data_IF_592399631143
#
_entry.id   IF_592399631143
#
_cell.length_a   1.000
_cell.length_b   1.000
_cell.length_c   1.000
_cell.angle_alpha   90.00
_cell.angle_beta   90.00
_cell.angle_gamma   90.00
#
_symmetry.space_group_name_H-M   'P 1'
#
loop_
_entity.id
_entity.type
_entity.pdbx_description
1 polymer ?
#
# COMPACT_ATOMS: atom_id res chain seq x y z
N UNK A 1 -3.26 7.24 -5.83
CA UNK A 1 -3.13 8.40 -4.81
C UNK A 1 -2.46 9.47 -5.61
N UNK A 2 -2.85 9.76 -7.10
CA UNK A 2 -1.92 10.94 -7.76
C UNK A 2 -2.67 12.05 -7.08
N UNK A 3 -2.31 13.12 -7.07
CA UNK A 3 -0.75 13.45 -6.63
C UNK A 3 0.77 13.16 -5.79
N UNK A 4 -0.05 12.21 -5.16
CA UNK A 4 1.16 12.46 -4.06
C UNK A 4 2.01 10.94 -4.37
N UNK A 5 1.28 10.04 -4.56
CA UNK A 5 2.14 8.49 -4.99
C UNK A 5 1.57 8.29 -6.68
N UNK A 6 2.50 7.85 -7.26
CA UNK A 6 2.17 7.13 -8.68
C UNK A 6 2.08 5.60 -8.83
N UNK A 7 1.43 5.01 -9.67
CA UNK A 7 1.65 3.60 -10.19
C UNK A 7 3.51 3.79 -9.63
N UNK A 8 4.32 2.61 -9.63
CA UNK A 8 5.33 1.60 -9.47
C UNK A 8 6.07 2.58 -8.59
N UNK A 9 5.51 3.29 -7.36
CA UNK A 9 6.22 3.77 -5.98
C UNK A 9 6.28 2.26 -5.13
N UNK A 10 7.04 2.66 -4.65
CA UNK A 10 7.65 1.72 -3.47
C UNK A 10 7.09 2.41 -2.13
N UNK A 11 6.25 1.70 -1.47
CA UNK A 11 5.92 2.58 -0.16
C UNK A 11 6.32 1.90 1.09
N UNK A 12 6.69 2.61 2.17
CA UNK A 12 7.24 2.26 3.04
C UNK A 12 5.91 2.25 4.36
N UNK A 13 5.72 1.28 5.33
CA UNK A 13 4.39 0.84 5.86
C UNK A 13 5.07 0.66 7.12
N UNK A 14 4.72 1.58 8.47
CA UNK A 14 4.60 1.50 9.93
C UNK A 14 3.52 1.48 10.37
N UNK A 15 3.32 -0.35 11.22
CA UNK A 15 2.15 -0.26 11.79
C UNK A 15 2.44 -0.16 13.75
N UNK A 16 3.37 0.13 13.85
CA UNK A 16 3.27 0.07 15.10
C UNK A 16 2.98 1.43 15.91
N UNK A 17 2.50 2.12 15.60
CA UNK A 17 1.75 3.21 15.87
C UNK A 17 -0.22 3.13 15.94
N UNK A 18 0.09 3.62 17.30
CA UNK A 18 -1.37 2.83 17.83
C UNK A 18 -2.25 4.00 17.20
N UNK A 19 -2.11 5.14 17.36
CA UNK A 19 -2.65 6.69 16.69
C UNK A 19 -2.21 7.08 15.52
N UNK A 20 -3.12 6.34 14.76
CA UNK A 20 -3.06 7.00 13.19
C UNK A 20 -3.71 9.04 13.22
N UNK A 21 -3.02 9.92 12.71
CA UNK A 21 -3.50 11.25 12.63
C UNK A 21 -4.24 11.54 11.35
N UNK A 22 -4.70 12.73 11.27
CA UNK A 22 -5.56 13.10 10.22
C UNK A 22 -4.83 13.94 9.28
N UNK A 23 -4.58 13.74 7.33
CA UNK A 23 -3.80 13.45 7.19
C UNK A 23 -2.63 12.89 6.76
N UNK A 24 -2.82 11.84 7.19
CA UNK A 24 -1.77 10.70 7.04
C UNK A 24 -2.21 9.48 6.42
N UNK A 25 -1.44 8.95 5.54
CA UNK A 25 -1.63 8.11 4.43
C UNK A 25 -1.68 6.55 5.10
N UNK A 26 -2.82 5.64 4.81
CA UNK A 26 -2.74 4.45 5.10
C UNK A 26 -3.15 3.74 4.61
N UNK A 27 -2.41 2.29 4.60
CA UNK A 27 -2.91 1.36 3.65
C UNK A 27 -4.05 0.59 4.11
N UNK A 28 -4.77 0.28 3.58
CA UNK A 28 -5.63 -0.80 4.36
C UNK A 28 -6.73 -1.56 3.73
N UNK A 29 -7.48 -2.74 4.02
CA UNK A 29 -8.34 -3.66 3.29
C UNK A 29 -9.51 -3.65 3.58
N UNK A 30 -10.08 -3.61 2.70
CA UNK A 30 -11.22 -3.75 2.84
C UNK A 30 -12.20 -5.55 2.91
N UNK A 31 -13.24 -5.43 3.41
CA UNK A 31 -13.38 -6.29 3.91
C UNK A 31 -14.06 -7.72 2.51
N UNK A 32 -13.94 -8.32 2.18
CA UNK A 32 -13.75 -9.01 0.62
C UNK A 32 -13.21 -8.58 -0.31
N UNK A 33 -12.17 -7.45 -0.15
CA UNK A 33 -11.11 -7.47 -1.28
C UNK A 33 -10.30 -7.75 -1.07
N UNK A 34 -9.23 -8.55 -2.03
CA UNK A 34 -7.80 -8.99 -1.84
C UNK A 34 -6.65 -8.12 -2.05
N UNK A 35 -7.38 -6.57 -2.58
CA UNK A 35 -6.03 -5.42 -2.90
C UNK A 35 -6.09 -4.43 -1.88
N UNK A 36 -5.21 -4.21 -1.10
CA UNK A 36 -5.48 -3.39 -0.62
C UNK A 36 -5.55 -2.02 -1.11
N UNK A 37 -5.88 -1.13 -0.62
CA UNK A 37 -5.80 0.29 -0.87
C UNK A 37 -5.08 1.42 0.09
N UNK A 38 -4.53 2.46 -0.83
CA UNK A 38 -3.70 2.90 0.12
C UNK A 38 -4.51 4.93 -0.59
N UNK A 39 -5.02 5.45 0.61
CA UNK A 39 -5.63 6.74 0.92
C UNK A 39 -5.84 7.74 2.12
N UNK A 40 -5.22 8.72 2.19
CA UNK A 40 -5.56 9.80 3.45
C UNK A 40 -6.49 9.66 4.36
N UNK A 41 -6.27 9.96 5.39
CA UNK A 41 -7.20 9.84 6.46
C UNK A 41 -7.86 10.99 6.45
N UNK A 42 -9.17 11.49 6.29
CA UNK A 42 -10.08 12.93 6.83
C UNK A 42 -10.53 12.48 7.56
N UNK A 43 -10.42 11.54 8.90
CA UNK A 43 -11.36 11.86 9.53
C UNK A 43 -11.09 10.66 10.69
N UNK A 44 -11.12 11.40 12.05
CA UNK A 44 -11.09 9.89 12.93
C UNK A 44 -11.89 10.07 14.09
N UNK A 45 -12.59 9.04 14.91
CA UNK A 45 -13.62 8.39 15.76
C UNK A 45 -12.95 7.64 16.56
N UNK A 46 -13.19 8.19 18.15
CA UNK A 46 -12.69 7.36 19.13
C UNK A 46 -11.06 7.30 19.64
N UNK A 47 -11.11 6.49 19.91
CA UNK A 47 -9.22 6.47 20.32
C UNK A 47 -9.09 6.52 21.71
N UNK A 48 -7.84 5.99 22.27
CA UNK A 48 -7.33 5.65 23.21
C UNK A 48 -7.85 4.91 24.11
N UNK A 49 -8.97 4.22 24.67
CA UNK A 49 -9.26 3.05 25.14
C UNK A 49 -10.55 2.40 24.28
N UNK A 50 -11.21 3.12 23.49
CA UNK A 50 -11.95 2.99 22.50
C UNK A 50 -11.25 2.68 20.94
N UNK A 51 -11.97 1.62 20.07
CA UNK A 51 -11.08 1.26 19.00
C UNK A 51 -11.57 2.60 17.89
N UNK A 52 -9.72 2.82 17.36
CA UNK A 52 -10.07 4.00 16.98
C UNK A 52 -10.49 3.58 15.31
N UNK A 53 -11.27 4.43 14.88
CA UNK A 53 -12.25 4.37 12.74
C UNK A 53 -11.69 5.36 12.85
N UNK A 54 -11.31 5.42 11.39
CA UNK A 54 -11.06 6.21 10.50
C UNK A 54 -11.85 6.40 9.10
N UNK A 55 -11.87 7.51 8.58
CA UNK A 55 -12.43 7.90 6.98
C UNK A 55 -11.41 8.43 6.61
N UNK A 56 -11.00 7.57 5.34
CA UNK A 56 -10.51 7.77 3.88
C UNK A 56 -10.82 8.71 2.61
N UNK A 57 -10.04 9.12 1.90
CA UNK A 57 -10.60 9.46 0.88
C UNK A 57 -9.42 9.39 0.19
N UNK A 58 -9.34 9.34 -1.22
CA UNK A 58 -8.34 9.30 -2.06
C UNK A 58 -8.07 10.97 -2.36
N UNK A 59 -6.73 11.28 -2.57
CA UNK A 59 -6.48 12.26 -2.94
C UNK A 59 -6.93 13.15 -3.93
N UNK A 60 -6.86 12.91 -5.07
CA UNK A 60 -8.05 13.26 -6.32
C UNK A 60 -9.28 12.72 -6.37
N UNK A 61 -10.36 12.06 -5.49
CA UNK A 61 -11.58 11.85 -5.01
C UNK A 61 -12.33 13.28 -4.91
N UNK A 62 -13.14 12.86 -5.53
CA UNK A 62 -14.61 14.00 -4.80
C UNK A 62 -14.90 13.90 -3.93
N UNK A 63 -15.41 12.47 -3.70
CA UNK A 63 -16.06 11.85 -2.53
C UNK A 63 -14.99 11.36 -1.41
N UNK A 64 -15.50 10.68 -0.44
CA UNK A 64 -15.01 9.59 0.55
C UNK A 64 -14.93 8.65 0.14
N UNK A 65 -14.24 7.56 0.83
CA UNK A 65 -14.36 6.07 0.29
C UNK A 65 -15.15 5.37 0.69
N UNK A 66 -16.56 6.11 1.21
CA UNK A 66 -17.72 4.69 2.35
C UNK A 66 -17.52 4.20 0.97
N UNK A 67 -18.28 4.27 -0.08
CA UNK A 67 -18.45 3.89 -1.46
C UNK A 67 -17.68 2.16 -1.62
N UNK A 68 -16.29 2.55 -1.15
CA UNK A 68 -15.46 1.31 -1.93
C UNK A 68 -15.42 0.26 -0.45
N UNK A 69 -15.42 0.62 0.76
CA UNK A 69 -15.84 -0.42 2.09
C UNK A 69 -16.66 -1.33 1.68
N UNK A 70 -16.38 -2.23 2.40
CA UNK A 70 -17.82 -3.79 2.22
C UNK A 70 -18.89 -3.15 2.85
N UNK A 71 -20.47 -3.68 2.59
CA UNK A 71 -21.84 -3.44 2.74
C UNK A 71 -21.39 -3.63 4.20
N UNK A 72 -21.92 -2.61 5.25
CA UNK A 72 -22.43 -2.39 6.55
C UNK A 72 -21.23 -1.86 7.26
N UNK A 73 -19.72 -1.78 6.58
CA UNK A 73 -18.88 -0.81 7.16
C UNK A 73 -18.74 0.39 6.30
N UNK A 74 -19.06 1.45 7.56
CA UNK A 74 -19.02 2.89 7.17
C UNK A 74 -18.03 3.36 7.59
N UNK A 75 -16.59 2.78 8.24
CA UNK A 75 -15.69 3.09 9.12
C UNK A 75 -14.29 2.16 8.93
N UNK A 76 -13.47 2.46 8.75
CA UNK A 76 -12.49 1.48 8.78
C UNK A 76 -11.86 1.36 10.15
N UNK A 77 -11.70 0.04 10.76
CA UNK A 77 -11.03 -0.20 12.39
C UNK A 77 -9.67 -0.26 12.06
N UNK A 78 -8.83 0.49 13.08
CA UNK A 78 -7.76 0.76 12.90
C UNK A 78 -6.72 -0.45 13.02
N UNK A 79 -7.30 -1.42 14.20
CA UNK A 79 -6.66 -2.73 14.50
C UNK A 79 -7.05 -3.70 13.39
N UNK A 80 -7.98 -3.18 12.73
CA UNK A 80 -8.11 -4.93 12.11
C UNK A 80 -7.99 -4.51 10.27
N UNK A 81 -8.39 -3.54 9.78
CA UNK A 81 -8.99 -3.31 8.27
C UNK A 81 -7.20 -2.26 7.85
N UNK A 82 -6.83 -1.58 8.67
CA UNK A 82 -4.98 -0.91 8.23
C UNK A 82 -3.88 -1.60 8.59
N UNK A 83 -3.45 -2.17 7.44
CA UNK A 83 -2.25 -2.49 7.43
C UNK A 83 -1.02 -2.08 7.87
N UNK A 84 -1.06 -0.30 7.81
CA UNK A 84 0.17 0.40 8.64
C UNK A 84 -0.56 1.96 7.42
N UNK A 85 0.23 3.09 8.71
CA UNK A 85 0.54 4.30 7.94
C UNK A 85 1.78 4.43 7.18
N UNK A 86 2.26 5.11 6.10
CA UNK A 86 2.94 5.10 4.98
C UNK A 86 3.90 6.49 5.80
N UNK A 87 5.44 6.32 5.79
CA UNK A 87 6.08 6.83 6.75
C UNK A 87 7.23 7.14 5.27
N UNK A 88 7.44 6.73 4.18
CA UNK A 88 8.06 7.26 3.18
C UNK A 88 7.90 6.49 1.91
N UNK A 89 8.61 6.67 0.80
CA UNK A 89 8.57 5.83 -0.26
C UNK A 89 9.46 6.18 -1.24
N UNK A 90 10.22 5.21 -2.17
CA UNK A 90 10.99 5.49 -3.33
C UNK A 90 10.47 5.07 -4.57
N UNK A 91 10.15 6.43 -5.51
CA UNK A 91 9.37 6.49 -6.65
C UNK A 91 10.00 5.57 -7.57
N UNK A 92 9.30 5.19 -8.34
CA UNK A 92 10.01 4.18 -9.79
C UNK A 92 10.18 2.94 -9.45
N UNK A 93 10.47 2.18 -8.60
CA UNK A 93 11.26 1.27 -8.15
C UNK A 93 10.38 0.26 -8.24
N UNK A 94 9.06 0.40 -7.95
CA UNK A 94 8.18 -1.02 -8.33
C UNK A 94 8.24 -1.49 -9.76
N UNK A 95 8.14 -0.42 -10.81
CA UNK A 95 8.50 -0.48 -12.06
C UNK A 95 8.72 -1.72 -12.22
N UNK A 96 9.96 -2.03 -11.94
CA UNK A 96 10.98 -2.80 -11.71
C UNK A 96 10.31 -3.98 -11.53
N UNK A 97 9.15 -4.16 -10.61
CA UNK A 97 8.74 -5.79 -10.24
C UNK A 97 7.23 -6.07 -11.06
N UNK A 98 6.82 -4.63 -11.31
CA UNK A 98 5.27 -4.90 -12.38
C UNK A 98 6.10 -5.31 -13.60
N UNK A 99 7.68 -4.99 -13.88
CA UNK A 99 8.21 -5.52 -15.19
C UNK A 99 8.41 -7.05 -15.49
N UNK A 100 8.85 -7.56 -14.17
CA UNK A 100 9.35 -9.03 -13.96
C UNK A 100 7.70 -9.80 -14.01
N UNK A 101 6.66 -9.23 -13.18
CA UNK A 101 5.79 -9.95 -13.09
C UNK A 101 5.03 -9.88 -14.13
N UNK A 102 4.98 -8.69 -15.20
CA UNK A 102 4.07 -9.00 -16.57
C UNK A 102 4.73 -9.66 -17.64
N UNK A 103 5.95 -9.91 -17.59
CA UNK A 103 6.99 -10.21 -18.66
C UNK A 103 7.97 -11.79 -17.90
N UNK A 104 7.21 -12.64 -17.52
CA UNK A 104 7.88 -13.59 -17.04
C UNK A 104 9.21 -14.12 -17.43
N UNK A 105 9.12 -14.12 -18.54
CA UNK A 105 10.46 -14.57 -19.38
C UNK A 105 11.73 -13.94 -18.89
N UNK A 106 11.62 -12.44 -18.42
CA UNK A 106 13.15 -11.85 -17.67
C UNK A 106 13.26 -12.46 -16.54
N UNK A 107 12.39 -13.19 -16.26
CA UNK A 107 13.24 -14.02 -14.66
C UNK A 107 13.97 -14.89 -15.36
N UNK A 108 13.72 -15.70 -16.46
CA UNK A 108 14.53 -16.85 -16.88
C UNK A 108 15.45 -16.46 -17.39
N UNK A 109 15.86 -15.28 -18.37
CA UNK A 109 16.62 -14.89 -18.59
C UNK A 109 17.46 -14.01 -17.20
N UNK A 110 17.10 -12.97 -16.93
CA UNK A 110 18.25 -13.27 -15.76
C UNK A 110 18.65 -14.16 -14.71
N UNK A 111 18.32 -15.07 -14.75
CA UNK A 111 18.42 -16.27 -13.52
C UNK A 111 19.72 -16.94 -14.42
N UNK A 112 19.43 -17.14 -16.14
CA UNK A 112 20.37 -17.59 -17.32
C UNK A 112 21.69 -16.97 -16.95
N UNK A 113 21.38 -15.18 -16.68
CA UNK A 113 23.22 -14.09 -16.96
C UNK A 113 23.32 -14.78 -15.57
N UNK A 114 23.00 -14.81 -14.64
CA UNK A 114 23.42 -15.10 -13.13
C UNK A 114 24.05 -16.47 -13.39
N UNK A 115 24.07 -17.46 -13.85
CA UNK A 115 24.30 -18.87 -14.07
C UNK A 115 25.76 -18.44 -14.61
N UNK A 116 25.85 -17.59 -15.77
CA UNK A 116 26.72 -17.58 -16.55
C UNK A 116 27.73 -16.97 -15.88
N UNK A 117 27.49 -15.70 -15.02
CA UNK A 117 28.32 -15.19 -14.92
C UNK A 117 29.33 -15.94 -13.67
N UNK A 118 28.41 -16.74 -12.82
CA UNK A 118 29.18 -17.99 -11.78
C UNK A 118 30.10 -18.55 -12.15
N UNK A 119 29.75 -18.88 -13.49
CA UNK A 119 30.52 -20.26 -14.31
C UNK A 119 31.95 -19.56 -14.85
N UNK A 120 31.79 -18.08 -15.23
CA UNK A 120 32.77 -17.24 -15.94
C UNK A 120 33.77 -16.65 -14.68
N UNK A 121 32.96 -16.45 -13.46
CA UNK A 121 33.71 -16.11 -12.46
C UNK A 121 34.65 -16.85 -11.46
N UNK A 122 34.23 -18.39 -11.68
CA UNK A 122 34.80 -19.75 -11.40
C UNK A 122 36.36 -20.03 -12.11
N UNK A 123 36.16 -19.44 -13.07
CA UNK A 123 37.59 -19.52 -13.34
C UNK A 123 38.58 -18.09 -13.37
#
# INVERSE_FOLDING_TARGET
>A
MEPAFNRGDLLFLWNRAKETKIGEVVVYNVRGKDIPIVHRVVRRFGGGNNPLYLLTKGDNNVADDTELYARGQSFLNRSTDVIGSVVGYIPFVGYVTILLSEYPWLKTVMLGLMGLTVVLQRE
#
